data_IF_036888304530
#
_entry.id   IF_036888304530
#
_cell.length_a   1.000
_cell.length_b   1.000
_cell.length_c   1.000
_cell.angle_alpha   90.00
_cell.angle_beta   90.00
_cell.angle_gamma   90.00
#
_symmetry.space_group_name_H-M   'P 1'
#
loop_
_entity.id
_entity.type
_entity.pdbx_description
1 polymer ?
#
# COMPACT_ATOMS: atom_id res chain seq x y z
N UNK A 1 12.31 10.19 84.53
CA UNK A 1 11.53 10.85 83.67
C UNK A 1 12.18 10.32 82.37
N UNK A 2 12.73 9.04 82.13
CA UNK A 2 13.42 8.27 81.19
C UNK A 2 12.71 6.85 80.38
N UNK A 3 11.92 6.42 81.44
CA UNK A 3 10.95 5.64 80.56
C UNK A 3 9.88 5.12 79.76
N UNK A 4 9.53 6.42 79.58
CA UNK A 4 8.31 6.69 78.64
C UNK A 4 8.13 7.05 77.18
N UNK A 5 10.14 7.25 76.86
CA UNK A 5 10.23 7.87 75.37
C UNK A 5 10.65 6.43 74.72
N UNK A 6 11.19 5.18 75.59
CA UNK A 6 11.26 3.93 74.44
C UNK A 6 10.45 3.28 74.03
N UNK A 7 9.31 3.28 74.76
CA UNK A 7 7.92 2.40 74.37
C UNK A 7 7.55 3.23 72.99
N UNK A 8 7.51 4.68 72.79
CA UNK A 8 6.87 4.70 71.44
C UNK A 8 8.16 4.84 70.03
N UNK A 9 9.18 4.18 70.29
CA UNK A 9 9.90 3.93 69.10
C UNK A 9 9.82 2.40 68.38
N UNK A 10 9.86 1.59 69.42
CA UNK A 10 9.34 0.15 69.35
C UNK A 10 8.12 -0.10 68.45
N UNK A 11 6.94 0.73 68.27
CA UNK A 11 5.95 0.72 67.73
C UNK A 11 6.15 1.39 66.60
N UNK A 12 6.69 1.86 65.89
CA UNK A 12 7.14 2.56 64.69
C UNK A 12 7.96 1.33 63.35
N UNK A 13 8.17 0.28 64.07
CA UNK A 13 9.12 -0.46 63.45
C UNK A 13 8.28 -1.76 62.54
N UNK A 14 7.76 -2.05 62.68
CA UNK A 14 6.70 -3.18 62.25
C UNK A 14 5.09 -2.98 61.52
N UNK A 15 5.56 -2.27 60.33
CA UNK A 15 5.01 -2.44 59.46
C UNK A 15 5.81 -3.15 58.19
N UNK A 16 6.16 -4.11 58.49
CA UNK A 16 6.30 -4.87 57.34
C UNK A 16 5.66 -5.03 56.01
N UNK A 17 5.64 -4.39 55.16
CA UNK A 17 5.12 -3.94 53.54
C UNK A 17 5.30 -5.37 53.37
N UNK A 18 4.23 -6.22 53.30
CA UNK A 18 4.42 -7.56 52.87
C UNK A 18 4.05 -7.35 51.73
N UNK A 19 5.72 -7.46 51.00
CA UNK A 19 5.44 -7.69 49.00
C UNK A 19 4.42 -8.50 49.00
N UNK A 20 3.41 -9.22 48.20
CA UNK A 20 2.98 -10.21 48.12
C UNK A 20 3.94 -11.26 46.91
N UNK A 21 4.34 -11.75 47.60
CA UNK A 21 5.65 -12.26 46.60
C UNK A 21 4.54 -13.65 45.63
N UNK A 22 4.76 -13.27 44.33
CA UNK A 22 4.59 -14.17 42.98
C UNK A 22 4.36 -15.59 42.92
N UNK A 23 3.87 -16.37 43.29
CA UNK A 23 4.03 -17.74 43.19
C UNK A 23 4.65 -17.99 42.03
N UNK A 24 5.54 -19.12 41.65
CA UNK A 24 5.51 -19.69 40.67
C UNK A 24 4.40 -20.08 39.81
N UNK A 25 3.32 -20.51 40.75
CA UNK A 25 2.23 -21.41 39.74
C UNK A 25 1.58 -20.01 39.17
N UNK A 26 1.22 -19.14 39.76
CA UNK A 26 0.94 -17.88 39.29
C UNK A 26 1.14 -17.40 38.00
N UNK A 27 2.56 -17.11 37.72
CA UNK A 27 2.95 -17.48 36.89
C UNK A 27 3.34 -17.99 35.50
N UNK A 28 3.00 -18.98 35.94
CA UNK A 28 3.10 -20.44 35.17
C UNK A 28 1.65 -20.31 34.09
N UNK A 29 0.35 -20.06 34.91
CA UNK A 29 -0.88 -20.14 34.49
C UNK A 29 -1.18 -18.95 33.67
N UNK A 30 -0.59 -17.79 33.68
CA UNK A 30 -0.35 -16.24 32.73
C UNK A 30 0.28 -16.92 31.77
N UNK A 31 1.24 -17.57 32.01
CA UNK A 31 2.24 -17.84 30.62
C UNK A 31 1.59 -18.39 29.65
N UNK A 32 1.15 -19.39 30.47
CA UNK A 32 -0.16 -20.70 29.58
C UNK A 32 -1.60 -19.97 28.82
N UNK A 33 -1.98 -19.05 29.75
CA UNK A 33 -3.10 -18.39 29.08
C UNK A 33 -2.33 -17.15 27.63
N UNK A 34 -1.64 -17.09 28.07
CA UNK A 34 -1.05 -15.87 26.58
C UNK A 34 -0.48 -16.49 25.78
N UNK A 35 0.02 -17.64 25.83
CA UNK A 35 0.71 -18.96 24.70
C UNK A 35 -0.75 -18.89 24.01
N UNK A 36 -1.78 -19.71 24.70
CA UNK A 36 -3.21 -20.25 24.06
C UNK A 36 -3.80 -18.84 23.08
N UNK A 37 -3.65 -17.88 24.03
CA UNK A 37 -4.00 -16.64 23.25
C UNK A 37 -3.52 -16.35 21.93
N UNK A 38 -2.07 -16.13 22.05
CA UNK A 38 -1.47 -15.74 20.81
C UNK A 38 -1.40 -16.38 19.71
N UNK A 39 -1.60 -18.38 20.07
CA UNK A 39 -1.85 -19.46 19.42
C UNK A 39 -2.72 -18.96 18.35
N UNK A 40 -4.29 -18.49 18.50
CA UNK A 40 -5.12 -18.24 17.76
C UNK A 40 -4.85 -16.86 17.56
N UNK A 41 -4.37 -15.97 18.28
CA UNK A 41 -4.53 -14.27 17.00
C UNK A 41 -3.36 -14.63 16.44
N UNK A 42 -2.61 -14.88 15.68
CA UNK A 42 -1.11 -15.39 14.91
C UNK A 42 -1.87 -15.42 13.45
N UNK A 43 -2.55 -16.27 13.28
CA UNK A 43 -2.96 -16.50 11.92
C UNK A 43 -4.35 -15.45 10.81
N UNK A 44 -5.07 -15.09 12.71
CA UNK A 44 -5.91 -14.02 11.96
C UNK A 44 -5.11 -12.77 11.24
N UNK A 45 -4.33 -12.41 12.25
CA UNK A 45 -3.48 -11.38 11.72
C UNK A 45 -3.09 -10.94 10.42
N UNK A 46 -1.83 -12.11 9.72
CA UNK A 46 -1.84 -12.02 8.61
C UNK A 46 -3.02 -11.71 7.14
N UNK A 47 -3.70 -12.59 7.14
CA UNK A 47 -5.15 -12.12 7.06
C UNK A 47 -5.57 -10.70 6.47
N UNK A 48 -5.77 -10.22 7.65
CA UNK A 48 -6.03 -8.11 8.23
C UNK A 48 -5.15 -7.97 7.66
N UNK A 49 -3.99 -8.27 7.73
CA UNK A 49 -3.09 -7.12 6.57
C UNK A 49 -2.85 -7.14 5.11
N UNK A 50 -3.12 -8.81 4.64
CA UNK A 50 -3.32 -8.99 3.31
C UNK A 50 -4.71 -8.10 2.84
N UNK A 51 -5.71 -8.01 3.36
CA UNK A 51 -6.87 -7.14 3.37
C UNK A 51 -6.56 -5.43 3.39
N UNK A 52 -5.66 -4.95 4.45
CA UNK A 52 -5.31 -4.01 4.32
C UNK A 52 -4.48 -3.34 3.24
N UNK A 53 -3.35 -4.13 2.69
CA UNK A 53 -2.79 -4.02 1.21
C UNK A 53 -3.67 -4.00 0.35
N UNK A 54 -4.36 -4.53 0.10
CA UNK A 54 -5.64 -4.92 -0.97
C UNK A 54 -6.09 -3.40 -1.06
N UNK A 55 -6.76 -2.36 -0.08
CA UNK A 55 -7.77 -1.37 0.38
C UNK A 55 -6.51 -0.20 -0.01
N UNK A 56 -5.49 -0.50 0.24
CA UNK A 56 -4.42 0.35 -0.14
C UNK A 56 -4.22 0.17 -1.52
N UNK A 57 -4.04 -0.61 -2.35
CA UNK A 57 -3.61 -0.93 -3.55
C UNK A 57 -4.46 -0.23 -4.62
N UNK A 58 -5.52 -0.33 -4.05
CA UNK A 58 -7.06 -0.10 -4.37
C UNK A 58 -7.05 1.48 -4.55
N UNK A 59 -6.82 2.39 -3.30
CA UNK A 59 -6.97 3.78 -2.84
C UNK A 59 -5.83 3.99 -3.89
N UNK A 60 -4.59 3.85 -3.68
CA UNK A 60 -3.55 3.82 -4.58
C UNK A 60 -3.73 4.42 -6.53
N UNK A 61 -4.24 2.57 -6.93
CA UNK A 61 -4.79 2.96 -8.23
C UNK A 61 -5.95 3.99 -8.45
N UNK A 62 -6.75 4.13 -7.90
CA UNK A 62 -7.69 4.89 -7.61
C UNK A 62 -7.29 6.57 -7.63
N UNK A 63 -6.37 7.26 -6.86
CA UNK A 63 -5.62 7.83 -7.19
C UNK A 63 -4.92 8.36 -8.13
N UNK A 64 -4.00 7.53 -9.26
CA UNK A 64 -3.29 7.77 -10.12
C UNK A 64 -4.47 7.85 -11.19
N UNK A 65 -5.52 7.20 -11.70
CA UNK A 65 -6.46 7.52 -12.05
C UNK A 65 -6.88 8.87 -11.98
N UNK A 66 -7.47 9.19 -11.14
CA UNK A 66 -7.74 10.89 -10.58
C UNK A 66 -6.70 11.78 -10.89
N UNK A 67 -5.74 11.66 -10.63
CA UNK A 67 -4.69 12.38 -10.78
C UNK A 67 -4.09 12.60 -12.82
N UNK A 68 -4.21 11.27 -13.15
CA UNK A 68 -3.87 11.56 -14.81
C UNK A 68 -5.25 12.21 -15.52
N UNK A 69 -6.38 12.20 -15.03
CA UNK A 69 -7.71 12.88 -15.36
C UNK A 69 -8.26 14.23 -14.77
N UNK A 70 -7.17 14.49 -14.06
CA UNK A 70 -7.07 15.90 -13.49
C UNK A 70 -5.85 16.66 -14.41
N UNK A 71 -4.35 15.97 -14.56
CA UNK A 71 -4.17 16.44 -15.09
C UNK A 71 -4.59 16.53 -17.42
N UNK A 72 -5.24 15.59 -17.07
CA UNK A 72 -6.20 15.83 -18.63
C UNK A 72 -7.01 17.29 -19.22
N UNK A 73 -8.07 17.52 -17.91
CA UNK A 73 -8.73 18.25 -17.68
C UNK A 73 -7.52 19.76 -17.39
N UNK A 74 -6.69 19.84 -17.33
CA UNK A 74 -5.32 21.29 -17.19
C UNK A 74 -5.15 21.66 -17.85
N UNK A 75 -4.78 20.26 -19.33
CA UNK A 75 -3.70 20.56 -20.13
C UNK A 75 -4.29 20.01 -21.29
N UNK A 76 -5.41 19.80 -21.41
CA UNK A 76 -6.00 19.23 -22.35
C UNK A 76 -5.03 17.71 -23.44
N UNK A 77 -4.83 17.21 -22.83
CA UNK A 77 -3.78 15.90 -23.24
C UNK A 77 -3.19 15.34 -21.53
N UNK A 78 -2.73 14.01 -22.40
CA UNK A 78 -2.42 13.34 -21.27
C UNK A 78 -0.95 13.13 -20.78
N UNK A 79 -0.47 12.89 -19.29
CA UNK A 79 0.88 13.20 -19.22
C UNK A 79 1.65 12.32 -19.75
N UNK A 80 1.78 12.01 -21.23
CA UNK A 80 2.48 11.10 -21.72
C UNK A 80 3.07 11.58 -23.14
N UNK A 81 4.35 11.57 -23.67
CA UNK A 81 4.42 11.81 -25.26
C UNK A 81 4.07 10.64 -26.36
N UNK A 82 3.79 9.16 -25.76
CA UNK A 82 3.24 8.28 -27.01
C UNK A 82 2.06 8.36 -27.59
N UNK A 83 1.61 8.02 -28.54
CA UNK A 83 0.84 8.03 -29.68
C UNK A 83 0.07 7.17 -30.09
N UNK A 84 -0.10 6.35 -29.31
CA UNK A 84 -0.44 5.01 -29.06
C UNK A 84 -0.94 4.37 -28.11
N UNK A 85 -1.31 3.70 -27.53
CA UNK A 85 -1.93 2.70 -26.31
C UNK A 85 -0.92 1.50 -26.08
N UNK A 86 -0.53 1.09 -26.84
CA UNK A 86 0.60 0.37 -26.94
C UNK A 86 1.86 1.02 -26.46
N UNK A 87 2.32 2.22 -26.54
CA UNK A 87 3.11 2.77 -26.42
C UNK A 87 3.19 3.64 -24.83
N UNK A 88 1.74 3.54 -24.42
CA UNK A 88 1.38 4.26 -23.49
C UNK A 88 0.75 3.32 -22.41
N UNK A 89 1.51 2.14 -22.36
CA UNK A 89 1.65 1.53 -21.15
C UNK A 89 2.76 1.40 -20.29
N UNK A 90 2.47 1.33 -19.04
CA UNK A 90 3.60 1.38 -18.21
C UNK A 90 3.91 0.39 -17.12
N UNK A 91 4.50 0.04 -16.32
CA UNK A 91 5.15 -0.96 -15.79
C UNK A 91 5.66 -2.20 -15.60
N UNK A 92 5.56 -3.38 -14.77
CA UNK A 92 6.41 -4.22 -14.78
C UNK A 92 6.28 -4.89 -16.21
N UNK A 93 7.28 -5.52 -17.30
CA UNK A 93 7.44 -5.80 -18.62
C UNK A 93 6.72 -5.21 -19.47
N UNK A 94 6.56 -3.55 -19.33
CA UNK A 94 6.15 -2.40 -20.36
C UNK A 94 7.24 -1.05 -19.97
N UNK A 95 6.89 -0.54 -20.24
CA UNK A 95 7.99 0.68 -20.19
C UNK A 95 8.02 1.66 -18.68
N UNK A 96 8.99 2.22 -18.10
CA UNK A 96 8.82 3.02 -16.79
C UNK A 96 7.53 3.99 -16.88
N UNK A 97 7.29 4.07 -15.58
CA UNK A 97 6.04 4.88 -15.27
C UNK A 97 6.82 6.17 -14.82
N UNK A 98 8.06 6.41 -14.46
CA UNK A 98 8.72 7.57 -14.03
C UNK A 98 8.42 8.65 -14.95
N UNK A 99 8.48 8.85 -15.78
CA UNK A 99 8.17 9.93 -16.86
C UNK A 99 6.73 10.69 -16.81
N UNK A 100 5.68 9.70 -16.53
CA UNK A 100 4.00 9.88 -16.05
C UNK A 100 4.29 10.68 -14.44
N UNK A 101 4.66 9.91 -13.43
CA UNK A 101 4.68 10.30 -12.19
C UNK A 101 5.98 11.98 -12.06
N UNK A 102 6.93 11.94 -12.71
CA UNK A 102 7.59 13.04 -12.65
C UNK A 102 6.71 14.52 -13.32
N UNK A 103 5.69 14.22 -14.21
CA UNK A 103 4.80 15.12 -14.92
C UNK A 103 3.96 15.52 -13.72
N UNK A 104 3.36 13.91 -12.71
CA UNK A 104 1.77 14.38 -12.00
C UNK A 104 2.48 14.77 -10.86
N UNK A 105 3.63 15.07 -10.68
CA UNK A 105 4.60 15.48 -9.02
C UNK A 105 4.96 16.29 -9.49
N UNK A 106 5.20 17.41 -10.69
CA UNK A 106 5.68 18.46 -10.76
C UNK A 106 7.24 18.37 -10.66
N UNK A 107 8.06 17.05 -11.32
CA UNK A 107 9.17 16.91 -11.03
C UNK A 107 9.72 17.42 -12.52
N UNK A 108 8.66 17.42 -13.22
CA UNK A 108 9.30 17.53 -15.15
C UNK A 108 8.35 18.86 -14.96
N UNK A 109 8.74 19.22 -16.25
CA UNK A 109 8.22 20.73 -16.49
C UNK A 109 7.60 20.27 -18.40
N UNK A 110 8.45 19.62 -18.60
CA UNK A 110 8.04 19.34 -19.87
C UNK A 110 6.60 19.25 -20.62
N UNK A 111 5.79 18.51 -20.22
CA UNK A 111 4.01 18.73 -19.97
C UNK A 111 3.51 18.90 -19.06
N UNK A 112 4.24 19.51 -17.85
CA UNK A 112 3.22 19.65 -16.91
C UNK A 112 4.04 21.67 -16.38
N UNK A 113 3.90 22.35 -17.39
CA UNK A 113 4.50 23.22 -17.45
C UNK A 113 4.05 24.91 -16.58
N UNK A 114 2.67 24.44 -15.78
CA UNK A 114 2.35 25.29 -14.57
C UNK A 114 2.35 24.70 -13.58
N UNK A 115 3.60 23.65 -13.16
CA UNK A 115 4.32 22.73 -12.11
C UNK A 115 3.02 22.42 -11.36
N UNK A 116 1.69 22.09 -11.53
CA UNK A 116 0.79 21.37 -10.68
C UNK A 116 1.07 20.18 -9.97
N UNK A 117 0.88 19.63 -8.64
CA UNK A 117 1.02 18.86 -8.27
C UNK A 117 -0.59 18.15 -7.87
N UNK A 118 -0.47 17.18 -8.85
CA UNK A 118 -1.49 16.17 -8.99
C UNK A 118 -1.47 14.89 -8.16
N UNK A 119 -0.60 14.61 -7.81
CA UNK A 119 -0.23 13.46 -6.77
C UNK A 119 0.82 13.15 -6.03
N UNK A 120 0.99 12.98 -4.98
CA UNK A 120 2.01 13.10 -3.56
C UNK A 120 1.97 11.98 -3.23
N UNK A 121 2.79 10.86 -3.62
CA UNK A 121 2.88 9.93 -2.80
C UNK A 121 4.08 9.47 -1.87
N UNK A 122 3.90 9.21 -0.89
CA UNK A 122 5.60 9.01 -0.14
C UNK A 122 6.76 8.75 -1.13
N UNK A 123 7.86 9.30 -0.62
CA UNK A 123 8.66 8.93 -1.41
C UNK A 123 9.98 7.62 -0.26
N UNK A 124 10.54 6.63 -1.08
CA UNK A 124 11.37 5.82 -0.39
C UNK A 124 12.91 6.85 -0.70
N UNK A 125 13.18 7.35 0.44
CA UNK A 125 14.74 7.21 0.66
C UNK A 125 15.73 5.68 0.76
N UNK A 126 15.42 5.02 1.12
CA UNK A 126 16.06 4.18 1.74
C UNK A 126 16.65 2.79 0.74
N UNK A 127 16.42 3.44 -0.70
CA UNK A 127 16.62 2.47 -1.77
C UNK A 127 16.61 0.85 -1.80
N UNK A 128 15.84 0.41 -0.83
CA UNK A 128 15.61 -0.83 -0.56
C UNK A 128 14.91 -1.92 -0.64
N UNK A 129 13.09 -1.11 -0.38
CA UNK A 129 12.20 -1.84 -0.93
C UNK A 129 11.09 -0.47 -1.08
N UNK A 130 10.33 0.07 -1.80
CA UNK A 130 9.85 1.27 -2.01
C UNK A 130 7.83 0.67 -1.79
N UNK A 131 8.00 -0.16 -0.87
CA UNK A 131 6.48 -0.66 -0.57
C UNK A 131 5.65 0.67 -0.47
N UNK A 132 4.32 0.92 -1.45
CA UNK A 132 3.24 2.20 -0.93
C UNK A 132 3.88 3.63 -1.30
N UNK A 133 5.21 3.32 -2.32
CA UNK A 133 6.29 4.84 -2.37
C UNK A 133 6.48 4.93 -3.66
N UNK A 134 6.89 5.98 -4.00
CA UNK A 134 8.15 6.08 -5.05
C UNK A 134 9.19 5.68 -5.21
N UNK A 135 9.52 4.74 -5.98
CA UNK A 135 11.21 4.41 -5.74
C UNK A 135 12.29 5.04 -6.09
N UNK A 136 13.80 5.28 -5.71
CA UNK A 136 14.55 5.70 -6.38
C UNK A 136 14.48 5.96 -7.55
N UNK A 137 13.76 4.92 -8.68
CA UNK A 137 13.55 5.17 -10.12
C UNK A 137 12.85 5.76 -10.42
N UNK A 138 12.06 6.44 -9.53
CA UNK A 138 11.11 7.71 -10.12
C UNK A 138 9.52 6.58 -9.92
N UNK A 139 9.62 5.37 -10.18
CA UNK A 139 8.18 5.12 -10.48
C UNK A 139 7.62 4.55 -8.95
N UNK A 140 6.52 4.32 -9.36
CA UNK A 140 5.63 4.16 -7.47
C UNK A 140 4.83 2.87 -7.74
N UNK A 141 5.45 2.19 -6.56
CA UNK A 141 5.16 0.79 -6.14
C UNK A 141 3.88 0.40 -5.02
N UNK A 142 3.30 -0.75 -5.00
CA UNK A 142 2.54 -1.11 -4.37
C UNK A 142 2.96 -1.67 -3.19
N UNK A 143 2.03 -1.89 -2.24
CA UNK A 143 2.13 -2.49 -1.16
C UNK A 143 2.91 -3.66 -0.62
N UNK A 144 3.43 -4.36 -2.23
CA UNK A 144 3.67 -5.60 -2.44
C UNK A 144 5.72 -5.54 -2.78
N UNK A 145 5.49 -4.09 -3.49
CA UNK A 145 6.60 -3.50 -3.72
C UNK A 145 6.62 -4.39 -4.94
N UNK A 146 5.85 -3.83 -6.20
CA UNK A 146 5.85 -4.43 -7.55
C UNK A 146 5.22 -2.88 -8.16
N UNK A 147 5.71 -2.31 -9.23
CA UNK A 147 5.43 -1.06 -9.84
C UNK A 147 4.02 -0.90 -10.21
N UNK A 148 3.67 0.01 -10.22
CA UNK A 148 2.02 0.08 -10.73
C UNK A 148 2.08 -0.11 -12.02
N UNK A 149 1.23 -0.75 -12.70
CA UNK A 149 0.81 -0.90 -14.13
C UNK A 149 -0.22 0.45 -14.87
N UNK A 150 0.50 1.29 -15.37
CA UNK A 150 -0.97 2.42 -15.84
C UNK A 150 -0.89 1.92 -17.68
N UNK A 151 -1.94 2.05 -18.00
CA UNK A 151 -2.68 2.19 -19.57
C UNK A 151 -3.12 3.64 -19.80
N UNK A 152 -2.75 4.59 -20.84
CA UNK A 152 -3.23 5.82 -21.12
C UNK A 152 -3.77 5.76 -22.66
N UNK A 153 -4.83 5.85 -22.81
CA UNK A 153 -5.68 6.49 -24.19
C UNK A 153 -4.80 7.37 -24.78
N UNK A 154 -3.02 7.00 -25.77
CA UNK A 154 -2.72 8.08 -26.36
C UNK A 154 -3.03 8.59 -27.53
N UNK A 155 -4.22 7.55 -28.44
CA UNK A 155 -4.59 8.19 -29.81
C UNK A 155 -6.02 8.34 -29.48
N UNK A 156 -6.43 8.68 -28.55
CA UNK A 156 -7.97 9.68 -28.03
C UNK A 156 -9.03 9.05 -28.52
N UNK A 157 -9.11 7.51 -29.13
CA UNK A 157 -10.60 6.60 -29.24
C UNK A 157 -11.19 6.40 -28.14
N UNK A 158 -11.13 6.73 -26.93
CA UNK A 158 -11.79 6.55 -25.70
C UNK A 158 -12.00 4.92 -25.35
N UNK A 159 -10.78 4.20 -25.96
CA UNK A 159 -10.64 2.70 -25.43
C UNK A 159 -9.51 2.48 -25.30
N UNK A 160 -9.01 1.14 -24.44
CA UNK A 160 -8.05 0.88 -23.90
C UNK A 160 -8.17 -0.57 -24.42
N UNK A 161 -7.16 -1.43 -24.50
CA UNK A 161 -7.08 -2.94 -24.01
C UNK A 161 -7.29 -3.42 -22.73
N UNK A 162 -8.22 -4.52 -22.49
CA UNK A 162 -8.31 -5.17 -21.68
C UNK A 162 -6.82 -5.84 -21.17
N UNK A 163 -5.94 -5.36 -20.20
CA UNK A 163 -4.65 -6.35 -19.83
C UNK A 163 -4.84 -8.11 -20.16
N UNK A 164 -6.72 -8.15 -19.16
CA UNK A 164 -7.00 -9.48 -18.41
C UNK A 164 -8.05 -9.78 -20.14
N UNK A 165 -7.94 -9.02 -20.75
CA UNK A 165 -8.77 -9.59 -22.21
C UNK A 165 -10.40 -9.83 -21.62
N UNK A 166 -11.23 -10.74 -21.62
CA UNK A 166 -12.40 -11.02 -21.53
C UNK A 166 -12.41 -11.68 -20.21
N UNK A 167 -11.49 -12.11 -19.52
CA UNK A 167 -11.40 -13.06 -18.75
C UNK A 167 -11.79 -12.52 -16.86
N UNK A 168 -12.76 -11.43 -17.01
CA UNK A 168 -13.49 -11.11 -15.31
C UNK A 168 -13.23 -9.93 -14.99
N UNK A 169 -12.24 -9.43 -15.80
CA UNK A 169 -11.79 -8.12 -15.44
C UNK A 169 -12.77 -6.73 -16.30
N UNK A 170 -13.87 -7.49 -16.60
CA UNK A 170 -15.14 -6.27 -17.77
C UNK A 170 -15.08 -6.42 -18.84
N UNK A 171 -15.48 -5.56 -19.66
CA UNK A 171 -15.23 -6.12 -21.41
C UNK A 171 -14.07 -5.57 -21.90
N UNK A 172 -13.56 -6.21 -23.27
CA UNK A 172 -12.27 -5.90 -23.44
C UNK A 172 -12.91 -4.77 -25.50
N UNK A 173 -12.57 -3.76 -25.45
CA UNK A 173 -11.69 -3.01 -24.46
C UNK A 173 -12.55 -2.23 -24.23
N UNK A 174 -12.35 -1.73 -22.75
CA UNK A 174 -12.77 -0.81 -21.99
C UNK A 174 -12.24 0.55 -22.31
N UNK A 175 -14.30 0.97 -22.05
CA UNK A 175 -14.24 2.39 -22.15
C UNK A 175 -13.64 3.53 -21.03
N UNK A 176 -12.51 3.88 -21.10
CA UNK A 176 -11.90 4.35 -20.23
C UNK A 176 -10.48 5.08 -20.99
N UNK A 177 -10.54 6.67 -20.71
CA UNK A 177 -8.87 7.32 -21.06
C UNK A 177 -7.90 6.74 -20.41
N UNK A 178 -7.98 6.14 -19.39
CA UNK A 178 -6.71 6.13 -18.28
C UNK A 178 -7.24 4.59 -17.64
N UNK A 179 -6.18 3.20 -17.13
CA UNK A 179 -6.35 2.29 -16.49
C UNK A 179 -5.53 2.46 -15.79
N UNK A 180 -5.22 1.76 -14.19
CA UNK A 180 -4.05 1.84 -13.61
C UNK A 180 -4.36 0.27 -12.45
N UNK A 181 -3.48 -0.48 -12.33
CA UNK A 181 -3.75 -1.96 -11.42
C UNK A 181 -2.01 -2.14 -10.92
N UNK A 182 -2.99 -2.48 -10.05
CA UNK A 182 -1.10 -3.81 -9.11
C UNK A 182 -1.41 -5.40 -9.60
N UNK A 183 -0.27 -5.77 -10.06
CA UNK A 183 -0.57 -6.93 -10.44
C UNK A 183 -0.61 -8.03 -8.72
N UNK A 184 -1.04 -7.20 -7.40
CA UNK A 184 -0.88 -8.13 -6.27
C UNK A 184 0.25 -8.72 -5.47
N UNK A 185 0.21 -9.65 -4.42
CA UNK A 185 0.74 -10.29 -3.73
C UNK A 185 2.01 -10.85 -4.43
N UNK A 186 1.28 -11.98 -5.77
CA UNK A 186 2.09 -12.47 -6.55
C UNK A 186 3.09 -12.00 -7.90
N UNK A 187 2.85 -11.14 -7.75
CA UNK A 187 3.38 -9.87 -8.59
C UNK A 187 3.02 -10.35 -10.51
N UNK A 188 2.35 -10.95 -10.19
CA UNK A 188 2.30 -11.95 -11.87
C UNK A 188 0.67 -11.36 -12.09
N UNK A 189 0.17 -10.91 -13.42
CA UNK A 189 -0.94 -11.10 -13.72
C UNK A 189 -1.60 -11.77 -13.94
N UNK A 190 -3.57 -11.41 -13.35
CA UNK A 190 -3.93 -12.87 -12.81
C UNK A 190 -3.48 -13.69 -12.02
N UNK A 191 -4.31 -14.84 -11.66
CA UNK A 191 -3.74 -15.76 -10.31
C UNK A 191 -2.59 -16.75 -10.96
N UNK A 192 -1.17 -16.32 -10.31
CA UNK A 192 0.04 -17.23 -11.13
C UNK A 192 0.58 -16.73 -11.98
N UNK A 193 -0.08 -15.67 -12.99
CA UNK A 193 0.33 -15.41 -14.59
C UNK A 193 -0.71 -16.48 -15.45
N UNK A 194 -1.58 -16.36 -15.11
CA UNK A 194 -2.59 -17.09 -15.75
C UNK A 194 -3.74 -16.11 -16.69
N UNK A 195 -3.14 -14.78 -16.25
CA UNK A 195 -4.34 -13.60 -17.45
C UNK A 195 -5.57 -13.43 -17.06
N UNK A 196 -6.41 -14.27 -16.22
CA UNK A 196 -7.37 -14.05 -14.86
C UNK A 196 -7.56 -13.73 -14.40
N UNK A 197 -8.22 -12.45 -14.07
CA UNK A 197 -9.24 -11.38 -12.94
C UNK A 197 -10.09 -12.30 -11.92
N UNK A 198 -10.52 -12.95 -12.44
CA UNK A 198 -11.05 -13.85 -11.55
C UNK A 198 -10.37 -14.75 -10.34
N UNK A 199 -10.56 -15.17 -9.12
CA UNK A 199 -9.75 -15.10 -7.59
C UNK A 199 -8.36 -15.32 -7.66
N UNK A 200 -7.88 -13.93 -8.95
CA UNK A 200 -6.74 -13.07 -8.39
C UNK A 200 -6.64 -12.54 -7.43
N UNK A 201 -5.22 -11.92 -6.90
CA UNK A 201 -5.27 -10.90 -5.94
C UNK A 201 -4.82 -9.47 -6.23
N UNK A 202 -5.25 -9.51 -7.65
CA UNK A 202 -5.11 -8.09 -8.39
C UNK A 202 -5.67 -7.10 -7.80
N UNK A 203 -5.39 -6.09 -8.01
CA UNK A 203 -6.24 -4.75 -7.57
C UNK A 203 -6.03 -3.65 -9.09
N UNK A 204 -7.73 -3.43 -9.58
CA UNK A 204 -7.66 -2.91 -10.95
C UNK A 204 -8.58 -1.82 -10.85
N UNK A 205 -8.30 -0.67 -11.32
CA UNK A 205 -9.00 0.79 -11.03
C UNK A 205 -10.75 0.51 -12.09
N UNK A 206 -11.18 -0.11 -12.14
CA UNK A 206 -12.13 0.11 -13.60
C UNK A 206 -12.93 -1.30 -12.86
N UNK A 207 -13.06 -1.53 -12.04
CA UNK A 207 -14.25 -2.16 -11.25
C UNK A 207 -14.32 -1.94 -9.74
#
# INVERSE_FOLDING_TARGET
>A
MEMKEMTKLECLMTKEDRKAAFTLMELLVVIAIIAALLGLAVPVFQGVLDRARKVQAKNDVTQIVTAVNAFYTEYGRYPTTATTDATATYGPGHLSSKAVFDELRAKSIALNTRQIIFISPPEDTSQTSPKGKIGSDGQYYDPWASAYSIAIDADYDSQIANPYGTNGAGADPIRQGVLAWSYGKDTKLGNNGDGKFTRSDDVISWQ
#
